data_IF_243876012610
#
_entry.id   IF_243876012610
#
_cell.length_a   1.000
_cell.length_b   1.000
_cell.length_c   1.000
_cell.angle_alpha   90.00
_cell.angle_beta   90.00
_cell.angle_gamma   90.00
#
_symmetry.space_group_name_H-M   'P 1'
#
loop_
_entity.id
_entity.type
_entity.pdbx_description
1 polymer ?
#
# COMPACT_ATOMS: atom_id res chain seq x y z
N UNK A 1 -25.40 23.33 -34.78
CA UNK A 1 -25.99 22.20 -33.79
C UNK A 1 -24.89 21.24 -33.31
N UNK A 2 -24.32 21.21 -31.93
CA UNK A 2 -23.27 20.25 -31.36
C UNK A 2 -23.79 19.00 -31.78
N UNK A 3 -23.49 17.74 -32.51
CA UNK A 3 -23.83 16.43 -32.40
C UNK A 3 -24.32 15.69 -31.13
N UNK A 4 -25.06 15.78 -30.71
CA UNK A 4 -25.33 15.35 -29.31
C UNK A 4 -24.88 13.85 -28.38
N UNK A 5 -24.76 12.62 -29.89
CA UNK A 5 -24.16 11.49 -30.01
C UNK A 5 -22.58 11.45 -30.20
N UNK A 6 -22.12 12.58 -30.68
CA UNK A 6 -20.28 12.57 -30.71
C UNK A 6 -19.90 12.95 -29.02
N UNK A 7 -21.03 14.16 -28.39
CA UNK A 7 -20.46 14.29 -26.92
C UNK A 7 -20.66 13.24 -26.13
N UNK A 8 -21.95 12.59 -26.16
CA UNK A 8 -22.05 11.13 -25.51
C UNK A 8 -21.07 10.66 -25.20
N UNK A 9 -20.55 10.20 -26.55
CA UNK A 9 -19.48 9.10 -26.46
C UNK A 9 -17.86 10.00 -26.03
N UNK A 10 -17.66 10.80 -26.04
CA UNK A 10 -16.66 11.55 -25.39
C UNK A 10 -16.69 11.26 -23.83
N UNK A 11 -17.73 11.55 -23.14
CA UNK A 11 -17.76 11.28 -22.11
C UNK A 11 -18.19 10.08 -21.17
N UNK A 12 -18.30 8.93 -22.12
CA UNK A 12 -18.12 7.41 -21.76
C UNK A 12 -16.84 7.32 -22.06
N UNK A 13 -15.99 7.49 -23.13
CA UNK A 13 -14.48 7.25 -22.48
C UNK A 13 -13.85 8.17 -21.77
N UNK A 14 -14.12 9.45 -21.26
CA UNK A 14 -13.40 9.85 -19.93
C UNK A 14 -13.74 8.88 -18.77
N UNK A 15 -14.94 8.41 -18.57
CA UNK A 15 -15.57 7.39 -17.47
C UNK A 15 -14.63 6.65 -17.29
N UNK A 16 -14.39 5.90 -18.76
CA UNK A 16 -13.49 4.62 -18.80
C UNK A 16 -12.37 5.04 -18.20
N UNK A 17 -11.77 5.90 -18.62
CA UNK A 17 -10.42 6.14 -18.52
C UNK A 17 -10.23 6.50 -17.30
N UNK A 18 -10.62 7.00 -16.11
CA UNK A 18 -11.12 7.56 -14.55
C UNK A 18 -10.94 6.49 -14.21
N UNK A 19 -12.18 5.78 -14.24
CA UNK A 19 -12.53 4.33 -13.41
C UNK A 19 -11.42 3.32 -13.73
N UNK A 20 -10.50 3.52 -14.93
CA UNK A 20 -9.33 2.53 -14.97
C UNK A 20 -8.07 3.00 -14.26
N UNK A 21 -8.11 3.94 -14.04
CA UNK A 21 -7.17 4.86 -13.32
C UNK A 21 -7.35 4.43 -11.94
N UNK A 22 -8.12 4.97 -11.36
CA UNK A 22 -8.99 4.71 -10.12
C UNK A 22 -8.79 3.05 -9.55
N UNK A 23 -9.18 1.72 -10.77
CA UNK A 23 -8.45 0.69 -10.52
C UNK A 23 -7.25 0.17 -10.29
N UNK A 24 -6.67 0.96 -11.39
CA UNK A 24 -5.12 0.97 -11.23
C UNK A 24 -4.03 1.32 -9.86
N UNK A 25 -4.67 2.39 -9.45
CA UNK A 25 -4.30 3.15 -8.06
C UNK A 25 -5.17 2.06 -6.74
N UNK A 26 -6.03 1.61 -7.10
CA UNK A 26 -6.62 0.83 -5.74
C UNK A 26 -5.27 -0.81 -5.69
N UNK A 27 -5.22 -1.28 -7.12
CA UNK A 27 -4.16 -2.84 -6.88
C UNK A 27 -2.92 -1.77 -6.26
N UNK A 28 -2.81 -0.94 -6.91
CA UNK A 28 -1.20 -0.48 -6.58
C UNK A 28 -1.45 -0.05 -4.88
N UNK A 29 -1.81 0.27 -4.60
CA UNK A 29 -2.36 0.65 -2.85
C UNK A 29 -2.25 -1.07 -1.90
N UNK A 30 -2.90 -1.83 -2.27
CA UNK A 30 -3.19 -3.22 -2.35
C UNK A 30 -2.04 -3.71 -2.51
N UNK A 31 -1.13 -4.05 -3.47
CA UNK A 31 0.25 -4.61 -3.69
C UNK A 31 0.93 -3.69 -2.25
N UNK A 32 0.98 -2.59 -1.99
CA UNK A 32 1.66 -2.20 -1.51
C UNK A 32 1.88 -2.57 0.23
N UNK A 33 0.55 -2.08 0.25
CA UNK A 33 0.20 -2.57 1.81
C UNK A 33 0.41 -4.46 1.90
N UNK A 34 0.51 -5.39 1.02
CA UNK A 34 0.62 -6.53 1.18
C UNK A 34 1.64 -6.49 1.14
N UNK A 35 3.09 -6.05 0.24
CA UNK A 35 4.15 -6.47 1.01
C UNK A 35 4.74 -5.69 1.99
N UNK A 36 3.97 -4.49 2.35
CA UNK A 36 4.65 -3.73 3.58
C UNK A 36 4.11 -4.63 4.89
N UNK A 37 2.99 -5.70 5.09
CA UNK A 37 2.80 -6.24 5.88
C UNK A 37 3.56 -7.80 6.04
N UNK A 38 4.03 -8.23 4.97
CA UNK A 38 4.80 -9.23 4.83
C UNK A 38 6.16 -9.05 5.24
N UNK A 39 6.47 -7.80 4.93
CA UNK A 39 7.84 -7.47 5.33
C UNK A 39 8.34 -7.04 7.11
N UNK A 40 6.68 -6.14 7.62
CA UNK A 40 6.71 -6.25 8.89
C UNK A 40 7.03 -7.73 9.58
N UNK A 41 6.23 -8.77 9.19
CA UNK A 41 5.95 -10.09 9.57
C UNK A 41 7.18 -10.67 9.78
N UNK A 42 8.39 -10.23 9.01
CA UNK A 42 9.75 -10.81 8.88
C UNK A 42 10.75 -10.22 9.58
N UNK A 43 10.97 -8.74 10.13
CA UNK A 43 11.37 -8.26 10.49
C UNK A 43 10.90 -8.19 12.06
N UNK A 44 9.80 -8.67 12.40
CA UNK A 44 9.29 -8.98 14.02
C UNK A 44 9.52 -10.11 14.26
N UNK A 45 9.35 -11.39 13.40
CA UNK A 45 9.60 -12.62 14.01
C UNK A 45 11.57 -12.60 13.63
N UNK A 46 12.17 -11.98 12.87
CA UNK A 46 13.46 -11.79 12.81
C UNK A 46 14.16 -11.10 14.52
N UNK A 47 13.46 -10.46 15.07
CA UNK A 47 14.14 -9.71 16.13
C UNK A 47 13.76 -10.35 17.38
N UNK A 48 12.43 -10.91 17.39
CA UNK A 48 11.70 -12.04 18.30
C UNK A 48 12.76 -13.44 18.45
N UNK A 49 13.37 -13.69 17.26
CA UNK A 49 14.13 -14.89 17.41
C UNK A 49 15.58 -14.80 17.99
N UNK A 50 16.26 -13.57 17.89
CA UNK A 50 17.76 -12.68 19.00
C UNK A 50 16.86 -12.59 19.90
N UNK A 51 15.78 -13.21 21.05
CA UNK A 51 15.13 -12.19 22.24
C UNK A 51 15.02 -10.59 22.14
N UNK A 52 15.30 -10.08 21.21
CA UNK A 52 15.05 -8.65 20.87
C UNK A 52 13.84 -8.34 21.05
N UNK A 53 13.25 -6.45 21.50
CA UNK A 53 12.10 -6.51 21.63
C UNK A 53 12.12 -5.83 20.20
N UNK A 54 11.44 -5.16 19.71
CA UNK A 54 10.58 -4.59 18.50
C UNK A 54 9.75 -3.42 18.72
N UNK A 55 9.90 -2.20 18.29
CA UNK A 55 8.91 -1.02 18.21
C UNK A 55 8.51 -0.84 16.55
N UNK A 56 7.44 -0.86 16.47
CA UNK A 56 6.10 -1.05 15.30
C UNK A 56 5.42 0.55 15.29
N UNK A 57 5.90 1.42 14.36
CA UNK A 57 4.67 2.89 14.27
C UNK A 57 4.33 2.76 12.90
N UNK A 58 2.98 2.41 12.52
CA UNK A 58 2.20 2.76 11.23
C UNK A 58 2.39 3.82 10.83
N UNK A 59 2.77 4.41 10.22
CA UNK A 59 2.63 5.89 9.73
C UNK A 59 1.54 5.91 8.53
N UNK A 60 1.41 4.95 7.96
CA UNK A 60 -0.10 5.13 7.03
C UNK A 60 -0.58 4.04 6.55
N UNK A 61 -2.47 4.27 7.65
CA UNK A 61 -2.89 2.63 7.23
C UNK A 61 -3.14 2.20 5.28
N UNK A 62 -3.49 2.95 4.79
CA UNK A 62 -4.04 2.43 3.29
C UNK A 62 -2.47 2.12 2.65
N UNK A 63 -1.26 2.20 3.00
CA UNK A 63 -0.87 1.32 2.20
C UNK A 63 0.45 0.38 3.40
N UNK A 64 -0.46 0.47 4.26
CA UNK A 64 0.59 0.09 5.85
C UNK A 64 2.18 0.59 5.80
N UNK A 65 2.35 1.79 5.36
CA UNK A 65 3.48 1.94 5.80
C UNK A 65 4.05 2.22 7.07
N UNK A 66 5.29 1.69 7.29
CA UNK A 66 6.02 1.39 8.59
C UNK A 66 6.99 2.60 9.05
N UNK A 67 7.42 2.43 10.54
CA UNK A 67 8.48 2.46 10.77
C UNK A 67 8.89 1.48 11.61
N UNK A 68 10.19 0.70 11.82
CA UNK A 68 10.24 -0.60 12.14
C UNK A 68 12.26 -0.52 13.20
N UNK A 69 11.64 -0.86 14.58
CA UNK A 69 13.01 -0.68 15.42
C UNK A 69 13.12 -1.83 16.17
N UNK A 70 14.16 -2.37 16.01
CA UNK A 70 14.54 -3.93 17.17
C UNK A 70 15.69 -3.77 17.65
N UNK A 71 15.55 -3.47 19.30
CA UNK A 71 16.46 -3.77 19.99
C UNK A 71 17.18 -4.78 20.89
N UNK A 72 18.06 -5.82 19.94
CA UNK A 72 18.66 -6.40 20.05
C UNK A 72 19.44 -6.53 21.85
N UNK A 73 18.98 -7.60 22.70
CA UNK A 73 19.35 -7.74 23.56
C UNK A 73 20.71 -7.93 23.52
N UNK A 74 22.05 -7.11 23.31
CA UNK A 74 23.39 -6.95 23.60
C UNK A 74 23.66 -8.51 24.09
N UNK A 75 24.37 -9.52 23.46
CA UNK A 75 24.81 -10.33 24.49
C UNK A 75 25.74 -9.78 24.69
N UNK A 76 26.23 -9.82 26.08
CA UNK A 76 26.96 -9.92 26.53
C UNK A 76 28.23 -10.63 27.05
#
# INVERSE_FOLDING_TARGET
MKNVNRDYNYIQIAIIIVFTLLLVFAILITVKSYFNNKEIGLLSSGCLKKDGEYELVITNKLTQSYEFSCNEKEEQ
#
